data_IF_688228206543
#
_entry.id   IF_688228206543
#
_cell.length_a   1.000
_cell.length_b   1.000
_cell.length_c   1.000
_cell.angle_alpha   90.00
_cell.angle_beta   90.00
_cell.angle_gamma   90.00
#
_symmetry.space_group_name_H-M   'P 1'
#
loop_
_entity.id
_entity.type
_entity.pdbx_description
1 polymer ?
#
# COMPACT_ATOMS: atom_id res chain seq x y z
N UNK A 1 5.98 -1.88 11.05
CA UNK A 1 7.19 -2.09 10.63
C UNK A 1 7.17 -1.88 9.39
N UNK A 2 5.71 -1.94 8.35
CA UNK A 2 5.53 -1.22 7.53
C UNK A 2 6.10 -0.34 7.02
N UNK A 3 5.23 0.95 7.86
CA UNK A 3 5.93 2.17 8.17
C UNK A 3 7.25 1.91 7.60
N UNK A 4 8.31 1.46 8.49
CA UNK A 4 9.90 1.90 8.02
C UNK A 4 10.23 1.28 6.76
N UNK A 5 9.76 0.44 6.41
CA UNK A 5 9.90 -0.35 4.89
C UNK A 5 9.49 0.56 4.24
N UNK A 6 8.06 1.54 3.68
CA UNK A 6 7.86 2.14 2.97
C UNK A 6 8.81 3.81 2.97
N UNK A 7 9.28 3.98 4.35
CA UNK A 7 10.00 4.74 4.67
C UNK A 7 11.18 4.65 3.59
N UNK A 8 11.88 3.58 3.98
CA UNK A 8 13.41 3.07 3.17
C UNK A 8 13.08 2.87 1.63
N UNK A 9 12.09 2.79 1.25
CA UNK A 9 11.60 3.07 -0.30
C UNK A 9 11.73 4.47 -0.42
N UNK A 10 10.78 5.26 -0.14
CA UNK A 10 10.73 6.92 0.22
C UNK A 10 12.07 7.38 -0.06
N UNK A 11 13.32 7.14 0.47
CA UNK A 11 14.62 7.49 1.00
C UNK A 11 16.14 6.97 -0.14
N UNK A 12 15.43 5.49 -0.51
CA UNK A 12 16.85 4.56 -1.49
C UNK A 12 15.92 3.98 -2.56
N UNK A 13 14.81 3.91 -3.05
CA UNK A 13 14.76 4.01 -4.25
C UNK A 13 14.73 2.07 -4.18
N UNK A 14 15.07 1.31 -3.12
CA UNK A 14 14.75 -0.20 -3.01
C UNK A 14 13.64 -0.36 -2.54
N UNK A 15 12.95 -1.05 -3.37
CA UNK A 15 11.41 -1.63 -2.73
C UNK A 15 11.73 -3.06 -2.40
N UNK A 16 11.40 -3.73 -1.17
CA UNK A 16 11.44 -5.02 -0.63
C UNK A 16 9.91 -5.13 -0.65
N UNK A 17 9.54 -5.95 -2.10
CA UNK A 17 7.85 -6.06 -2.63
C UNK A 17 7.32 -7.40 -2.09
N UNK A 18 8.10 -8.60 -2.24
CA UNK A 18 7.82 -9.74 -0.95
C UNK A 18 7.36 -9.57 0.60
N UNK A 19 8.41 -8.69 1.18
CA UNK A 19 8.31 -8.52 2.56
C UNK A 19 6.72 -7.69 2.32
N UNK A 20 7.00 -6.74 1.56
CA UNK A 20 5.93 -6.19 2.15
C UNK A 20 4.44 -6.75 1.42
N UNK A 21 4.24 -7.08 0.56
CA UNK A 21 3.18 -8.03 0.44
C UNK A 21 2.59 -8.62 1.50
N UNK A 22 3.69 -9.71 2.34
CA UNK A 22 3.39 -10.26 3.29
C UNK A 22 2.92 -10.04 4.22
N UNK A 23 3.42 -8.74 4.76
CA UNK A 23 2.74 -8.18 5.49
C UNK A 23 1.40 -7.98 5.41
N UNK A 24 1.33 -7.28 3.97
CA UNK A 24 -0.34 -6.54 3.85
C UNK A 24 -1.05 -7.97 4.11
N UNK A 25 -1.06 -8.88 3.54
CA UNK A 25 -1.43 -9.73 2.97
C UNK A 25 -1.84 -10.71 4.76
N UNK A 26 -1.00 -10.37 5.20
CA UNK A 26 -1.23 -10.91 7.20
C UNK A 26 -1.86 -10.18 7.46
N UNK A 27 -2.27 -8.77 7.83
CA UNK A 27 -3.29 -7.91 7.85
C UNK A 27 -4.39 -8.30 7.51
N UNK A 28 -4.48 -8.09 6.03
CA UNK A 28 -5.90 -8.72 5.68
C UNK A 28 -6.30 -9.67 5.26
N UNK A 29 -5.62 -10.96 6.55
CA UNK A 29 -6.27 -11.99 6.52
C UNK A 29 -6.67 -11.50 8.37
N UNK A 30 -5.92 -11.07 8.96
CA UNK A 30 -6.53 -10.61 10.08
C UNK A 30 -7.79 -9.80 10.21
N UNK A 31 -7.60 -8.63 10.15
CA UNK A 31 -8.67 -7.77 9.52
C UNK A 31 -9.72 -7.27 8.45
N UNK A 32 -9.37 -8.07 7.66
CA UNK A 32 -10.48 -7.88 6.62
C UNK A 32 -10.47 -6.74 6.21
N UNK A 33 -11.59 -6.53 5.34
CA UNK A 33 -11.99 -4.94 4.82
C UNK A 33 -11.84 -3.96 6.10
N UNK A 34 -11.71 -4.11 7.13
CA UNK A 34 -10.93 -3.58 8.01
C UNK A 34 -10.04 -2.70 7.55
N UNK A 35 -9.40 -3.64 7.50
CA UNK A 35 -7.35 -3.30 7.37
C UNK A 35 -7.27 -1.81 6.47
N UNK A 36 -8.25 -1.84 5.25
CA UNK A 36 -7.80 -0.91 4.68
C UNK A 36 -8.02 0.71 5.25
N UNK A 37 -8.89 0.77 6.01
CA UNK A 37 -9.18 2.21 7.10
C UNK A 37 -7.84 1.94 8.09
N UNK A 38 -7.97 1.39 8.77
CA UNK A 38 -6.97 1.19 9.50
C UNK A 38 -5.00 1.33 9.01
N UNK A 39 -5.20 0.49 7.81
CA UNK A 39 -3.95 1.20 6.98
C UNK A 39 -3.80 3.06 6.76
N UNK A 40 -4.58 3.57 6.45
CA UNK A 40 -4.75 4.56 6.02
C UNK A 40 -4.83 5.49 7.40
N UNK A 41 -5.45 4.85 8.74
CA UNK A 41 -5.57 5.74 9.36
C UNK A 41 -3.88 5.99 10.46
N UNK A 42 -2.95 4.69 9.93
CA UNK A 42 -1.67 4.26 11.19
C UNK A 42 -0.43 4.93 10.36
N UNK A 43 -1.06 4.85 8.67
CA UNK A 43 0.60 5.42 7.78
C UNK A 43 0.05 6.50 7.52
N UNK A 44 1.20 7.53 7.35
CA UNK A 44 1.66 8.86 7.24
C UNK A 44 1.37 9.09 5.82
N UNK A 45 0.23 10.55 5.71
CA UNK A 45 -0.17 11.14 4.46
C UNK A 45 1.08 10.67 3.31
N UNK A 46 2.38 11.03 3.09
CA UNK A 46 3.24 10.95 2.43
C UNK A 46 4.06 9.79 1.81
N UNK A 47 3.05 8.47 2.97
CA UNK A 47 3.58 7.31 1.96
C UNK A 47 2.09 6.46 1.59
N UNK A 48 1.07 7.32 1.34
CA UNK A 48 -0.52 7.14 1.14
C UNK A 48 -0.09 6.41 -0.23
N UNK A 49 0.14 7.73 -0.84
CA UNK A 49 0.67 6.71 -2.61
C UNK A 49 1.23 5.57 -2.86
N UNK A 50 2.66 5.12 -2.05
CA UNK A 50 3.12 3.76 -2.10
C UNK A 50 2.20 3.02 -1.34
N UNK A 51 1.58 2.88 -0.56
CA UNK A 51 0.65 1.94 0.47
C UNK A 51 -0.82 2.21 -0.55
N UNK A 52 -1.52 2.95 -1.29
CA UNK A 52 -2.21 2.74 -2.28
C UNK A 52 -1.87 1.89 -3.58
N UNK A 53 -0.64 2.33 -3.85
CA UNK A 53 -0.13 1.11 -4.89
C UNK A 53 -0.36 -0.19 -4.81
N UNK A 54 0.21 -0.74 -3.45
CA UNK A 54 0.06 -2.13 -2.96
C UNK A 54 -1.46 -2.78 -2.87
N UNK A 55 -2.04 -1.63 -2.16
CA UNK A 55 -3.40 -2.19 -2.01
C UNK A 55 -4.60 -2.67 -3.40
N UNK A 56 -4.33 -1.28 -4.39
CA UNK A 56 -4.82 -1.66 -5.55
C UNK A 56 -3.93 -2.56 -6.32
N UNK A 57 -3.04 -3.27 -6.07
CA UNK A 57 -1.94 -4.34 -6.57
C UNK A 57 -2.24 -5.63 -6.31
N UNK A 58 -3.14 -5.77 -4.72
CA UNK A 58 -4.09 -6.86 -3.95
C UNK A 58 -5.54 -6.70 -4.68
N UNK A 59 -5.97 -5.81 -5.24
CA UNK A 59 -7.43 -5.74 -5.49
C UNK A 59 -7.84 -5.27 -4.40
N UNK A 60 -7.74 -4.78 -3.03
CA UNK A 60 -8.37 -4.53 -1.90
C UNK A 60 -9.23 -2.99 -1.89
N UNK A 61 -9.26 -2.03 -3.28
CA UNK A 61 -9.62 -0.89 -3.35
C UNK A 61 -10.69 -1.10 -4.01
N UNK A 62 -11.70 -1.11 -3.42
CA UNK A 62 -13.49 -1.16 -4.57
C UNK A 62 -13.03 0.01 -5.48
N UNK A 63 -13.37 -0.18 -6.92
CA UNK A 63 -13.81 0.93 -7.68
C UNK A 63 -15.07 1.76 -7.24
N UNK A 64 -16.19 1.31 -6.34
CA UNK A 64 -17.17 2.26 -5.96
C UNK A 64 -17.09 1.73 -4.37
N UNK A 65 -17.70 2.43 -3.22
CA UNK A 65 -18.06 4.29 -3.74
C UNK A 65 -16.71 4.79 -3.83
N UNK A 66 -16.67 5.94 -4.40
CA UNK A 66 -15.27 6.96 -4.83
C UNK A 66 -14.83 7.07 -3.13
N UNK A 67 -13.98 7.12 -2.25
CA UNK A 67 -13.70 7.80 -0.96
C UNK A 67 -12.70 9.01 -1.62
N UNK A 68 -12.02 9.70 -0.29
CA UNK A 68 -10.69 10.42 -0.59
C UNK A 68 -9.71 9.77 -0.63
N UNK A 69 -9.18 8.10 -0.29
CA UNK A 69 -8.65 6.97 -1.22
C UNK A 69 -8.31 7.35 -2.92
N UNK A 70 -9.41 7.16 -3.10
CA UNK A 70 -9.01 7.41 -4.87
C UNK A 70 -8.38 8.53 -5.53
N UNK A 71 -8.35 9.71 -4.81
CA UNK A 71 -8.02 11.36 -5.47
C UNK A 71 -6.47 10.98 -5.10
N UNK A 72 -5.88 9.93 -3.79
CA UNK A 72 -4.51 9.91 -3.73
C UNK A 72 -3.91 9.32 -4.75
N UNK A 73 -2.70 9.74 -5.18
CA UNK A 73 -1.81 9.47 -6.34
C UNK A 73 -1.34 7.85 -6.38
N UNK A 74 -1.18 7.49 -7.57
CA UNK A 74 -0.89 6.14 -7.42
C UNK A 74 0.85 6.29 -8.16
N UNK A 75 1.80 5.69 -6.88
CA UNK A 75 3.14 5.68 -7.47
C UNK A 75 3.58 4.37 -8.67
N UNK A 76 3.72 5.06 -9.52
CA UNK A 76 4.10 4.39 -11.31
C UNK A 76 5.15 3.74 -10.85
N UNK A 77 6.07 4.12 -10.32
CA UNK A 77 7.17 3.69 -10.39
C UNK A 77 7.17 2.06 -9.05
N UNK A 78 6.17 1.88 -8.37
CA UNK A 78 6.12 1.31 -7.21
C UNK A 78 5.52 0.20 -8.11
N UNK A 79 4.56 0.71 -8.98
CA UNK A 79 3.39 -0.07 -9.81
C UNK A 79 4.20 -1.33 -10.42
N UNK A 80 5.23 -0.28 -11.43
CA UNK A 80 6.15 -1.26 -12.12
C UNK A 80 6.93 -2.29 -12.04
N UNK A 81 7.43 -1.85 -10.91
CA UNK A 81 8.27 -3.04 -9.65
C UNK A 81 7.08 -4.33 -9.19
N UNK A 82 6.58 -3.97 -8.71
CA UNK A 82 5.23 -4.50 -8.01
C UNK A 82 4.92 -5.55 -9.78
N UNK A 83 4.53 -5.25 -10.42
CA UNK A 83 4.03 -6.16 -11.86
C UNK A 83 5.40 -7.03 -12.60
N UNK A 84 6.66 -6.73 -12.35
CA UNK A 84 7.82 -7.48 -12.37
C UNK A 84 8.11 -8.63 -11.60
N UNK A 85 7.20 -8.61 -10.30
CA UNK A 85 7.18 -9.72 -9.04
C UNK A 85 6.13 -11.03 -9.18
#
# INVERSE_FOLDING_TARGET
YIKRLLKRYQKSGELKSHLLLNHFICIYNVFDDAATPLLFYKIDKELWSVLKTFLLFLGRIPEYPKTAIHDVPVDVECLGILNKV
#
